data_IF_741108775538
#
_entry.id   IF_741108775538
#
_cell.length_a   1.000
_cell.length_b   1.000
_cell.length_c   1.000
_cell.angle_alpha   90.00
_cell.angle_beta   90.00
_cell.angle_gamma   90.00
#
_symmetry.space_group_name_H-M   'P 1'
#
loop_
_entity.id
_entity.type
_entity.pdbx_description
1 polymer ?
#
# COMPACT_ATOMS: atom_id res chain seq x y z
N UNK A 1 73.00 -0.46 30.71
CA UNK A 1 73.70 1.08 30.37
C UNK A 1 72.95 1.56 29.36
N UNK A 2 71.68 2.58 29.72
CA UNK A 2 71.07 4.18 29.46
C UNK A 2 71.39 4.09 28.14
N UNK A 3 70.03 4.25 27.68
CA UNK A 3 69.58 5.80 27.56
C UNK A 3 69.49 5.71 25.84
N UNK A 4 68.72 6.93 25.49
CA UNK A 4 67.47 7.45 25.91
C UNK A 4 66.20 7.63 24.72
N UNK A 5 64.80 8.04 24.88
CA UNK A 5 63.91 8.42 24.38
C UNK A 5 64.34 9.56 23.29
N UNK A 6 63.81 9.28 22.08
CA UNK A 6 63.66 11.09 21.50
C UNK A 6 62.06 10.98 20.79
N UNK A 7 61.60 11.90 20.75
CA UNK A 7 60.45 12.20 20.82
C UNK A 7 59.89 12.51 19.64
N UNK A 8 59.05 12.25 18.63
CA UNK A 8 58.93 12.90 17.31
C UNK A 8 57.47 12.94 17.23
N UNK A 9 56.98 13.75 17.73
CA UNK A 9 55.86 14.94 17.05
C UNK A 9 54.62 14.54 15.80
N UNK A 10 54.17 13.91 16.43
CA UNK A 10 52.40 13.88 15.75
C UNK A 10 51.96 14.90 15.13
N UNK A 11 52.20 14.76 13.87
CA UNK A 11 51.10 15.87 12.60
C UNK A 11 49.85 15.88 13.44
N UNK A 12 48.95 17.31 13.80
CA UNK A 12 47.61 17.35 13.73
C UNK A 12 46.79 17.99 13.04
N UNK A 13 46.47 16.32 12.27
CA UNK A 13 45.54 16.18 11.44
C UNK A 13 44.05 16.40 11.39
N UNK A 14 43.72 17.95 11.50
CA UNK A 14 42.44 18.02 11.25
C UNK A 14 42.06 17.51 10.25
N UNK A 15 41.25 16.74 10.29
CA UNK A 15 40.30 15.41 9.01
C UNK A 15 38.72 16.59 9.40
N UNK A 16 38.45 17.21 8.10
CA UNK A 16 37.43 17.90 7.50
C UNK A 16 36.24 17.13 7.65
N UNK A 17 35.24 17.17 8.74
CA UNK A 17 34.48 16.66 8.33
C UNK A 17 33.41 17.12 7.52
N UNK A 18 33.47 16.36 6.02
CA UNK A 18 32.70 16.94 4.74
C UNK A 18 31.42 16.78 5.48
N UNK A 19 30.16 16.94 5.61
CA UNK A 19 29.08 16.55 5.64
C UNK A 19 28.44 16.79 4.29
N UNK A 20 28.11 14.77 4.12
CA UNK A 20 27.64 14.45 3.00
C UNK A 20 26.35 14.80 3.01
N UNK A 21 25.53 15.97 2.48
CA UNK A 21 24.41 16.01 2.27
C UNK A 21 23.67 14.85 1.57
N UNK A 22 22.86 13.92 2.38
CA UNK A 22 22.13 12.34 1.83
C UNK A 22 21.14 13.34 1.08
N UNK A 23 20.84 14.18 -0.42
CA UNK A 23 19.89 13.89 -0.93
C UNK A 23 18.80 12.90 -0.91
N UNK A 24 17.91 12.46 0.05
CA UNK A 24 16.91 11.53 0.18
C UNK A 24 16.10 11.80 -1.23
N UNK A 25 15.89 11.04 -2.04
CA UNK A 25 15.50 10.91 -3.29
C UNK A 25 13.54 11.23 -3.18
N UNK A 26 13.40 12.84 -2.81
CA UNK A 26 11.83 12.83 -2.47
C UNK A 26 11.00 11.49 -3.83
N UNK A 27 10.47 10.77 -2.57
CA UNK A 27 9.16 9.67 -3.51
C UNK A 27 8.54 10.48 -4.66
N UNK A 28 8.47 10.49 -5.88
CA UNK A 28 7.39 10.64 -6.37
C UNK A 28 6.06 10.02 -6.37
N UNK A 29 5.27 10.91 -5.81
CA UNK A 29 3.49 10.44 -5.61
C UNK A 29 3.00 10.03 -6.75
N UNK A 30 3.15 8.41 -7.01
CA UNK A 30 3.18 7.74 -8.20
C UNK A 30 1.69 7.35 -8.64
N UNK A 31 0.94 8.33 -9.71
CA UNK A 31 -0.56 8.56 -10.12
C UNK A 31 0.13 8.26 -11.78
N UNK A 32 0.02 6.97 -11.66
CA UNK A 32 0.19 6.17 -13.19
C UNK A 32 -0.85 5.33 -12.89
N UNK A 33 -2.17 4.80 -12.86
CA UNK A 33 -3.20 3.72 -12.33
C UNK A 33 -1.98 2.32 -12.49
N UNK A 34 -1.63 1.66 -11.38
CA UNK A 34 -0.76 0.56 -12.14
C UNK A 34 -2.07 -0.36 -11.41
N UNK A 35 -2.88 -1.21 -12.39
CA UNK A 35 -3.76 -2.30 -12.53
C UNK A 35 -2.69 -3.60 -12.34
N UNK A 36 -3.20 -3.67 -11.46
CA UNK A 36 -2.31 -5.69 -11.04
C UNK A 36 -1.12 -5.46 -10.14
N UNK A 37 -0.88 -3.97 -9.33
CA UNK A 37 0.47 -4.22 -8.71
C UNK A 37 -0.37 -3.64 -7.09
N UNK A 38 0.00 -5.05 -6.63
CA UNK A 38 -0.12 -4.27 -4.74
C UNK A 38 1.04 -4.50 -4.07
N UNK A 39 1.05 -3.87 -2.44
CA UNK A 39 1.90 -3.86 -1.40
C UNK A 39 1.58 -4.91 -0.54
N UNK A 40 2.26 -5.60 -0.28
CA UNK A 40 2.39 -6.30 1.11
C UNK A 40 3.70 -6.35 2.11
N UNK A 41 3.64 -5.56 3.63
CA UNK A 41 3.83 -5.60 4.63
C UNK A 41 3.64 -6.76 5.78
N UNK A 42 5.02 -7.13 5.80
CA UNK A 42 4.90 -8.54 6.80
C UNK A 42 6.32 -7.52 8.48
N UNK A 43 5.07 -7.88 9.33
CA UNK A 43 5.89 -7.55 10.48
C UNK A 43 6.18 -8.60 11.61
N UNK A 44 6.95 -9.23 11.87
CA UNK A 44 7.79 -10.10 13.19
C UNK A 44 8.28 -9.85 14.04
N UNK A 45 7.30 -10.11 15.19
CA UNK A 45 8.14 -9.91 16.58
C UNK A 45 7.71 -10.64 17.74
N UNK A 46 8.75 -11.15 18.23
CA UNK A 46 8.50 -12.38 19.47
C UNK A 46 7.80 -13.21 18.67
N UNK A 47 6.33 -13.68 19.01
CA UNK A 47 5.34 -14.54 18.98
C UNK A 47 4.20 -14.14 17.78
N UNK A 48 4.19 -12.62 17.43
CA UNK A 48 3.41 -12.44 16.46
C UNK A 48 3.75 -11.77 15.38
N UNK A 49 2.96 -12.06 14.11
CA UNK A 49 2.99 -11.89 12.87
C UNK A 49 1.76 -11.12 12.64
N UNK A 50 2.21 -9.86 11.25
CA UNK A 50 1.59 -8.98 11.26
C UNK A 50 1.59 -8.93 9.96
N UNK A 51 0.47 -9.31 8.70
CA UNK A 51 0.51 -9.08 7.18
C UNK A 51 -0.72 -8.05 7.22
N UNK A 52 0.05 -6.98 5.65
CA UNK A 52 -1.03 -5.69 5.70
C UNK A 52 -0.72 -5.75 3.80
N UNK A 53 -1.90 -6.29 3.09
CA UNK A 53 -2.20 -6.35 1.89
C UNK A 53 -3.07 -4.90 1.23
N UNK A 54 -2.22 -4.02 0.77
CA UNK A 54 -2.84 -2.95 0.27
C UNK A 54 -2.71 -3.03 -1.75
N UNK A 55 -3.44 -2.59 -1.79
CA UNK A 55 -4.23 -2.71 -3.21
C UNK A 55 -4.88 -1.96 -3.95
N UNK A 56 -4.95 -1.34 -4.85
CA UNK A 56 -5.85 -0.25 -5.88
C UNK A 56 -7.21 -1.63 -6.12
N UNK A 57 -8.24 -1.05 -6.09
CA UNK A 57 -9.91 -1.88 -6.12
C UNK A 57 -9.84 -2.14 -7.49
N UNK A 58 -9.40 -1.23 -8.30
CA UNK A 58 -9.40 -2.31 -9.27
C UNK A 58 -8.61 -3.38 -9.94
N UNK A 59 -7.34 -3.76 -8.88
CA UNK A 59 -6.52 -4.93 -9.35
C UNK A 59 -7.49 -6.11 -8.26
N UNK A 60 -8.16 -5.67 -7.43
CA UNK A 60 -8.98 -6.88 -6.80
C UNK A 60 -10.66 -7.20 -7.28
N UNK A 61 -11.31 -6.01 -7.29
CA UNK A 61 -12.89 -6.39 -7.81
C UNK A 61 -12.86 -5.78 -9.09
N UNK A 62 -12.13 -5.40 -9.90
CA UNK A 62 -12.26 -4.27 -11.12
C UNK A 62 -12.50 -3.42 -11.57
N UNK A 63 -12.93 -2.68 -10.58
CA UNK A 63 -13.25 -1.35 -11.13
C UNK A 63 -12.63 -0.49 -9.51
N UNK A 64 -13.02 1.16 -9.53
CA UNK A 64 -12.18 2.04 -8.60
C UNK A 64 -13.70 2.71 -7.47
N UNK A 65 -14.76 3.06 -8.79
CA UNK A 65 -15.94 3.66 -7.53
C UNK A 65 -16.88 2.83 -6.85
N UNK A 66 -17.44 3.41 -6.29
CA UNK A 66 -18.56 2.68 -5.63
C UNK A 66 -19.65 1.20 -6.73
N UNK A 67 -19.15 0.36 -6.04
CA UNK A 67 -20.61 -0.48 -6.51
C UNK A 67 -21.73 -0.38 -6.84
N UNK A 68 -22.41 -0.21 -8.10
CA UNK A 68 -23.62 0.51 -8.14
C UNK A 68 -24.87 -1.23 -9.03
N UNK A 69 -23.86 -1.81 -9.22
CA UNK A 69 -24.88 -3.36 -9.97
C UNK A 69 -24.65 -4.37 -9.66
N UNK A 70 -25.92 -4.96 -9.46
CA UNK A 70 -25.51 -6.16 -8.29
C UNK A 70 -24.64 -7.36 -8.99
N UNK A 71 -24.24 -7.19 -9.99
CA UNK A 71 -22.60 -8.08 -10.41
C UNK A 71 -21.69 -7.73 -10.03
N UNK A 72 -21.29 -6.19 -9.40
CA UNK A 72 -20.42 -5.22 -9.19
C UNK A 72 -20.23 -5.90 -7.32
N UNK A 73 -21.66 -5.40 -6.70
CA UNK A 73 -21.96 -6.11 -5.21
C UNK A 73 -21.61 -7.44 -5.50
N UNK A 74 -21.70 -8.52 -6.11
CA UNK A 74 -21.08 -9.77 -5.84
C UNK A 74 -19.46 -10.07 -5.82
N UNK A 75 -19.08 -9.01 -6.96
CA UNK A 75 -17.65 -8.70 -7.23
C UNK A 75 -16.93 -8.31 -5.72
N UNK A 76 -17.39 -7.64 -4.95
CA UNK A 76 -17.00 -7.05 -3.68
C UNK A 76 -17.38 -7.96 -2.97
N UNK A 77 -18.21 -8.74 -2.38
CA UNK A 77 -19.05 -9.75 -1.77
C UNK A 77 -17.79 -10.87 -1.64
N UNK A 78 -17.63 -11.33 -3.05
CA UNK A 78 -16.40 -12.85 -3.42
C UNK A 78 -15.64 -12.30 -3.46
N UNK A 79 -14.48 -10.69 -3.55
CA UNK A 79 -13.27 -10.58 -2.93
C UNK A 79 -13.06 -9.99 -1.31
N UNK A 80 -14.37 -9.91 -0.94
CA UNK A 80 -14.14 -9.81 1.00
C UNK A 80 -14.00 -11.36 1.69
N UNK A 81 -14.85 -12.24 0.90
CA UNK A 81 -14.55 -13.60 1.72
C UNK A 81 -13.48 -14.06 0.81
N UNK A 82 -12.69 -14.17 -0.12
CA UNK A 82 -11.67 -14.45 -0.40
C UNK A 82 -10.56 -13.80 0.82
N UNK A 83 -10.39 -12.31 0.96
CA UNK A 83 -9.67 -11.82 1.45
C UNK A 83 -9.55 -12.22 2.82
N UNK A 84 -10.92 -12.68 3.47
CA UNK A 84 -10.99 -13.24 4.90
C UNK A 84 -10.77 -14.64 4.65
N UNK A 85 -9.91 -15.10 3.58
CA UNK A 85 -10.18 -16.95 4.04
C UNK A 85 -8.38 -16.52 3.84
N UNK A 86 -7.39 -16.51 4.63
CA UNK A 86 -6.34 -16.30 4.52
C UNK A 86 -5.43 -17.54 4.41
N UNK A 87 -6.05 -18.48 4.73
CA UNK A 87 -5.22 -19.65 4.55
C UNK A 87 -5.48 -20.53 3.17
N UNK A 88 -5.94 -19.64 2.30
CA UNK A 88 -6.14 -19.86 1.02
C UNK A 88 -4.87 -18.91 0.19
N UNK A 89 -5.07 -18.11 0.90
CA UNK A 89 -3.84 -16.80 0.44
C UNK A 89 -2.37 -16.72 1.02
N UNK A 90 -2.38 -17.70 2.12
CA UNK A 90 -0.89 -17.72 2.60
C UNK A 90 -0.64 -19.25 2.75
N UNK A 91 0.67 -19.85 2.19
CA UNK A 91 1.40 -20.47 3.06
C UNK A 91 2.21 -20.64 3.54
N UNK A 92 2.18 -20.52 5.22
CA UNK A 92 3.22 -20.44 6.24
C UNK A 92 4.39 -21.44 6.30
N UNK A 93 5.81 -21.55 6.47
CA UNK A 93 6.69 -22.56 6.53
C UNK A 93 7.28 -22.25 7.86
N UNK A 94 7.27 -22.96 8.96
CA UNK A 94 7.97 -22.49 9.84
C UNK A 94 7.48 -21.60 10.96
N UNK A 95 7.79 -21.75 12.56
CA UNK A 95 7.13 -20.63 13.05
C UNK A 95 6.29 -21.15 13.94
N UNK A 96 5.43 -22.23 13.35
CA UNK A 96 3.92 -23.12 14.00
C UNK A 96 3.07 -21.68 14.61
N UNK A 97 2.49 -21.05 13.13
CA UNK A 97 1.72 -19.52 13.35
C UNK A 97 0.25 -20.18 13.05
N UNK A 98 -0.05 -19.89 13.74
CA UNK A 98 -2.16 -20.08 14.15
C UNK A 98 -2.70 -18.63 13.34
N UNK A 99 -3.53 -18.69 12.49
CA UNK A 99 -4.39 -17.47 12.40
C UNK A 99 -5.20 -17.21 13.92
N UNK A 100 -5.14 -15.54 14.20
CA UNK A 100 -5.86 -15.20 15.61
C UNK A 100 -6.64 -14.17 14.38
N UNK A 101 -6.40 -13.91 13.67
CA UNK A 101 -7.58 -12.47 12.69
C UNK A 101 -7.45 -12.02 11.55
N UNK A 102 -8.12 -12.20 10.45
CA UNK A 102 -8.61 -11.88 9.07
C UNK A 102 -9.66 -10.71 9.00
N UNK A 103 -9.28 -9.57 8.52
CA UNK A 103 -10.00 -8.57 8.60
C UNK A 103 -9.77 -8.13 7.08
N UNK A 104 -11.08 -7.25 6.48
CA UNK A 104 -10.80 -6.62 4.94
C UNK A 104 -11.81 -5.47 4.95
N UNK A 105 -10.79 -4.44 4.52
CA UNK A 105 -11.67 -2.99 4.27
C UNK A 105 -11.67 -2.83 3.16
N UNK A 106 -12.93 -3.36 2.45
CA UNK A 106 -13.85 -2.45 1.17
C UNK A 106 -14.85 -1.32 0.81
N UNK A 107 -14.70 -0.63 2.32
CA UNK A 107 -15.56 0.73 2.01
C UNK A 107 -15.35 1.34 1.44
N UNK A 108 -14.31 1.75 0.52
CA UNK A 108 -13.57 2.54 -0.59
C UNK A 108 -15.03 2.56 -2.11
N UNK A 109 -15.38 1.17 -2.26
CA UNK A 109 -15.83 0.20 -3.37
C UNK A 109 -17.21 0.23 -2.86
N UNK A 110 -17.50 0.38 -1.77
CA UNK A 110 -18.89 0.14 -1.17
C UNK A 110 -19.85 1.26 -0.90
N UNK A 111 -19.16 2.29 -0.13
CA UNK A 111 -19.98 3.75 -0.12
C UNK A 111 -20.44 4.12 -1.24
N UNK A 112 -21.71 4.11 -1.24
CA UNK A 112 -22.90 4.55 -2.17
C UNK A 112 -22.57 5.75 -1.94
N UNK A 113 -21.82 6.77 -2.87
CA UNK A 113 -22.17 8.22 -2.76
C UNK A 113 -23.21 8.48 -3.09
N UNK A 114 -24.10 8.78 -1.99
CA UNK A 114 -25.41 9.56 -2.12
C UNK A 114 -24.63 11.05 -2.53
N UNK A 115 -24.87 11.28 -3.81
CA UNK A 115 -25.33 12.37 -4.48
C UNK A 115 -26.52 13.23 -4.18
N UNK A 116 -26.99 13.13 -2.94
CA UNK A 116 -27.64 14.39 -2.63
C UNK A 116 -27.21 15.12 -3.62
N UNK A 117 -28.51 14.87 -4.64
CA UNK A 117 -28.72 15.99 -5.63
C UNK A 117 -29.43 17.21 -4.87
N UNK A 118 -28.13 17.96 -4.86
CA UNK A 118 -28.45 19.52 -4.92
C UNK A 118 -29.83 19.54 -5.39
N UNK A 119 -30.69 19.90 -5.29
CA UNK A 119 -31.86 20.43 -5.86
C UNK A 119 -31.97 21.84 -6.11
N UNK A 120 -30.83 22.64 -6.63
CA UNK A 120 -31.02 23.92 -7.21
C UNK A 120 -32.20 24.07 -7.97
N UNK A 121 -33.56 24.08 -6.90
CA UNK A 121 -34.52 24.92 -7.96
C UNK A 121 -33.76 26.23 -8.25
N UNK A 122 -34.07 26.55 -9.14
CA UNK A 122 -33.59 27.93 -10.17
C UNK A 122 -35.25 28.03 -10.69
N UNK A 123 -35.87 28.63 -9.50
CA UNK A 123 -36.94 29.24 -9.70
C UNK A 123 -37.00 30.78 -9.62
N UNK A 124 -36.30 31.41 -10.88
CA UNK A 124 -36.77 33.15 -11.27
C UNK A 124 -36.70 33.15 -12.54
N UNK A 125 -37.79 33.60 -12.77
CA UNK A 125 -38.49 34.72 -13.95
C UNK A 125 -37.73 34.58 -14.81
N UNK A 126 -39.12 34.71 -16.04
CA UNK A 126 -38.84 35.03 -17.39
C UNK A 126 -39.11 36.95 -17.70
N UNK A 127 -38.12 37.83 -17.87
CA UNK A 127 -37.90 38.99 -18.00
C UNK A 127 -36.82 39.12 -19.02
N UNK A 128 -37.06 39.25 -20.30
CA UNK A 128 -36.44 40.07 -21.72
C UNK A 128 -35.66 41.38 -21.10
N UNK A 129 -34.64 42.01 -21.87
CA UNK A 129 -34.31 42.88 -22.65
C UNK A 129 -32.88 43.36 -22.16
N UNK A 130 -32.18 42.89 -23.15
CA UNK A 130 -30.86 43.81 -24.27
C UNK A 130 -29.73 44.19 -23.37
N UNK A 131 -28.21 43.31 -23.70
CA UNK A 131 -27.15 43.76 -24.20
C UNK A 131 -26.38 44.94 -23.77
N UNK A 132 -25.39 44.82 -22.50
CA UNK A 132 -24.27 45.20 -23.19
C UNK A 132 -23.27 44.73 -22.20
N UNK A 133 -21.66 44.48 -22.76
CA UNK A 133 -21.05 43.12 -22.17
C UNK A 133 -20.12 43.90 -20.96
N UNK A 134 -19.94 43.09 -20.13
CA UNK A 134 -18.61 42.58 -19.27
C UNK A 134 -17.93 41.52 -19.22
N UNK A 135 -16.45 41.19 -19.20
CA UNK A 135 -15.62 39.99 -18.80
C UNK A 135 -15.81 39.55 -17.75
N UNK A 136 -16.02 38.23 -17.51
CA UNK A 136 -14.92 37.55 -16.93
C UNK A 136 -14.98 36.11 -17.09
N UNK A 137 -13.67 35.90 -17.53
CA UNK A 137 -13.43 34.55 -18.03
C UNK A 137 -13.03 34.29 -16.55
N UNK A 138 -14.13 33.23 -16.13
CA UNK A 138 -14.38 32.45 -15.49
C UNK A 138 -13.63 30.57 -15.68
N UNK A 139 -12.62 30.41 -15.46
CA UNK A 139 -12.04 29.67 -15.59
C UNK A 139 -12.02 28.91 -14.48
N UNK A 140 -13.37 28.43 -14.07
CA UNK A 140 -13.62 27.44 -13.34
C UNK A 140 -13.27 25.90 -13.79
N UNK A 141 -11.65 25.80 -13.88
CA UNK A 141 -10.70 24.80 -13.92
C UNK A 141 -11.39 24.25 -12.13
N UNK A 142 -12.21 23.01 -12.82
CA UNK A 142 -12.73 22.15 -11.46
C UNK A 142 -11.14 21.37 -11.47
N UNK A 143 -10.10 21.76 -10.54
CA UNK A 143 -9.01 21.16 -10.43
C UNK A 143 -8.87 20.31 -9.04
N UNK A 144 -8.85 19.37 -9.17
CA UNK A 144 -8.76 18.24 -8.33
C UNK A 144 -9.88 17.62 -7.69
N UNK A 145 -11.28 16.75 -8.31
CA UNK A 145 -11.61 15.39 -8.19
C UNK A 145 -10.23 14.56 -7.95
N UNK A 146 -9.90 14.79 -6.68
CA UNK A 146 -8.44 13.90 -6.50
C UNK A 146 -9.15 12.61 -6.36
N UNK A 147 -8.96 11.97 -7.49
CA UNK A 147 -8.97 10.72 -7.76
C UNK A 147 -7.88 9.87 -6.39
N UNK A 148 -8.69 9.93 -5.33
CA UNK A 148 -7.54 8.80 -4.32
C UNK A 148 -8.34 7.66 -5.00
N UNK A 149 -7.60 7.17 -5.66
CA UNK A 149 -7.98 5.70 -5.43
C UNK A 149 -8.43 4.83 -4.87
N UNK A 150 -9.35 3.97 -4.80
CA UNK A 150 -10.24 3.23 -3.67
C UNK A 150 -9.04 2.25 -3.26
N UNK A 151 -8.43 2.24 -2.70
CA UNK A 151 -7.81 0.92 -2.16
C UNK A 151 -8.62 0.18 -1.22
N UNK A 152 -8.21 -0.85 -1.42
CA UNK A 152 -8.82 -2.13 -0.25
C UNK A 152 -7.23 -2.40 0.59
N UNK A 153 -7.92 -2.70 1.59
CA UNK A 153 -6.72 -3.27 2.67
C UNK A 153 -6.72 -4.35 3.52
N UNK A 154 -6.32 -5.75 3.44
CA UNK A 154 -6.69 -6.51 4.18
C UNK A 154 -5.57 -6.52 5.57
N UNK A 155 -5.79 -7.10 6.57
CA UNK A 155 -4.87 -7.18 7.33
C UNK A 155 -5.06 -8.54 7.95
N UNK A 156 -3.89 -9.31 8.56
CA UNK A 156 -3.77 -10.64 9.40
C UNK A 156 -2.85 -10.59 10.03
N UNK A 157 -3.60 -11.08 11.20
CA UNK A 157 -2.98 -11.60 12.32
C UNK A 157 -2.35 -12.70 12.72
N UNK A 158 -1.47 -13.45 13.20
CA UNK A 158 -1.04 -14.80 13.39
C UNK A 158 -0.16 -14.66 15.05
N UNK A 159 -0.67 -15.89 15.60
CA UNK A 159 0.38 -16.10 16.66
C UNK A 159 1.04 -17.46 16.42
N UNK A 160 2.39 -16.92 16.62
CA UNK A 160 3.19 -18.13 16.47
C UNK A 160 3.68 -18.62 17.60
N UNK A 161 4.62 -19.98 17.96
CA UNK A 161 5.75 -20.50 18.32
C UNK A 161 6.70 -18.87 18.57
N UNK A 162 7.36 -19.08 17.28
CA UNK A 162 8.53 -18.16 17.39
C UNK A 162 8.86 -17.98 16.18
N UNK A 163 8.42 -16.50 15.80
CA UNK A 163 8.71 -16.29 14.46
C UNK A 163 9.79 -16.11 13.85
N UNK A 164 11.48 -16.08 14.96
CA UNK A 164 12.58 -16.67 14.26
C UNK A 164 12.94 -17.89 13.09
N UNK A 165 11.53 -18.54 13.59
CA UNK A 165 11.60 -19.77 13.40
C UNK A 165 11.12 -19.89 12.01
N UNK A 166 10.28 -18.72 11.62
CA UNK A 166 9.15 -18.51 10.81
C UNK A 166 10.27 -18.44 8.89
N UNK A 167 10.68 -19.48 7.99
CA UNK A 167 11.33 -19.80 7.24
C UNK A 167 11.00 -19.02 6.00
N UNK A 168 9.28 -19.13 5.42
CA UNK A 168 9.09 -18.42 4.32
C UNK A 168 7.07 -18.16 4.36
N UNK A 169 6.96 -17.44 3.23
CA UNK A 169 5.55 -17.33 3.74
C UNK A 169 5.69 -17.31 1.79
N UNK A 170 4.37 -17.96 1.07
CA UNK A 170 4.09 -18.41 -0.33
C UNK A 170 2.67 -17.51 -0.30
N UNK A 171 2.53 -16.09 -0.76
CA UNK A 171 1.69 -15.80 -1.43
C UNK A 171 0.52 -16.36 -3.06
N UNK A 172 -0.29 -16.88 -2.41
CA UNK A 172 -1.15 -17.39 -3.72
C UNK A 172 -0.56 -18.46 -4.47
N UNK A 173 -0.56 -19.52 -3.97
CA UNK A 173 0.32 -21.09 -4.11
C UNK A 173 0.12 -21.70 -5.90
N UNK A 174 -1.41 -20.92 -6.10
CA UNK A 174 -1.96 -21.86 -7.40
C UNK A 174 -1.83 -20.38 -8.48
N UNK A 175 -1.04 -19.52 -7.98
CA UNK A 175 -0.65 -18.12 -8.72
C UNK A 175 -0.95 -16.96 -7.91
N UNK A 176 -0.59 -15.82 -7.99
CA UNK A 176 -1.23 -14.44 -7.59
C UNK A 176 -2.68 -14.19 -7.72
N UNK A 177 -3.37 -13.85 -6.34
CA UNK A 177 -4.44 -14.17 -6.36
C UNK A 177 -5.66 -13.12 -7.49
N UNK A 178 -6.94 -12.93 -7.71
CA UNK A 178 -7.54 -11.86 -8.55
C UNK A 178 -6.97 -10.92 -9.70
N UNK A 179 -7.05 -9.89 -10.43
CA UNK A 179 -5.83 -9.84 -11.45
C UNK A 179 -4.72 -9.02 -11.26
N UNK A 180 -4.11 -9.51 -9.53
CA UNK A 180 -3.14 -9.50 -9.07
C UNK A 180 -1.60 -9.77 -10.13
N UNK A 181 -0.80 -8.75 -10.88
CA UNK A 181 0.54 -9.28 -11.72
C UNK A 181 1.74 -9.01 -11.31
N UNK A 182 1.55 -8.38 -9.57
CA UNK A 182 2.83 -7.99 -8.86
C UNK A 182 2.48 -7.54 -7.71
N UNK A 183 3.23 -8.12 -7.06
CA UNK A 183 3.31 -7.83 -5.51
C UNK A 183 4.69 -7.17 -4.84
N UNK A 184 4.46 -5.55 -4.25
CA UNK A 184 5.70 -5.33 -3.58
C UNK A 184 5.93 -5.69 -2.35
N UNK A 185 6.35 -6.33 -1.99
CA UNK A 185 6.70 -6.75 -0.50
C UNK A 185 7.56 -6.35 0.40
N UNK A 186 7.54 -5.96 1.13
CA UNK A 186 8.61 -5.35 2.61
C UNK A 186 8.18 -6.40 3.49
N UNK A 187 9.45 -6.66 4.51
CA UNK A 187 9.24 -7.31 5.85
C UNK A 187 10.50 -6.59 6.85
N UNK A 188 9.92 -6.62 8.22
CA UNK A 188 10.60 -6.07 9.30
C UNK A 188 10.59 -7.76 10.34
N UNK A 189 11.92 -7.26 10.73
CA UNK A 189 12.04 -8.85 11.72
C UNK A 189 12.81 -8.61 12.95
N UNK A 190 13.26 -9.16 13.66
CA UNK A 190 14.21 -9.10 14.80
C UNK A 190 15.90 -9.57 14.12
N UNK A 191 15.47 -10.29 12.73
CA UNK A 191 16.96 -10.68 12.19
C UNK A 191 17.01 -9.72 11.02
N UNK A 192 16.05 -8.61 11.20
CA UNK A 192 16.20 -7.66 10.07
C UNK A 192 15.42 -7.22 8.90
N UNK A 193 15.39 -6.61 7.73
CA UNK A 193 14.36 -5.91 7.03
C UNK A 193 14.86 -5.93 5.76
N UNK A 194 13.83 -6.43 5.06
CA UNK A 194 13.94 -6.47 3.30
C UNK A 194 12.97 -6.40 2.66
N UNK A 195 13.27 -7.09 1.05
CA UNK A 195 11.95 -6.52 -0.04
C UNK A 195 12.50 -6.99 -0.64
N UNK A 196 11.25 -7.69 -1.75
CA UNK A 196 11.01 -8.49 -2.90
C UNK A 196 9.81 -8.06 -3.71
N UNK A 197 9.65 -8.28 -5.05
CA UNK A 197 8.78 -8.01 -5.58
C UNK A 197 8.73 -9.33 -6.38
N UNK A 198 7.18 -10.07 -5.79
CA UNK A 198 6.20 -11.28 -6.24
C UNK A 198 5.84 -11.08 -7.82
N UNK A 199 5.53 -11.87 -8.42
CA UNK A 199 5.34 -12.10 -10.14
C UNK A 199 4.45 -13.31 -9.97
N UNK A 200 3.98 -13.86 -11.49
CA UNK A 200 3.13 -15.24 -11.46
C UNK A 200 4.23 -16.56 -11.27
N UNK A 201 5.85 -16.13 -10.89
CA UNK A 201 6.74 -17.30 -10.84
C UNK A 201 7.36 -16.86 -9.77
N UNK A 202 7.29 -16.33 -9.25
CA UNK A 202 7.76 -15.61 -8.13
C UNK A 202 6.99 -15.42 -6.99
N UNK A 203 6.32 -16.50 -5.90
CA UNK A 203 5.79 -16.33 -5.24
C UNK A 203 6.29 -16.83 -3.58
N UNK A 204 7.36 -17.23 -3.44
CA UNK A 204 7.91 -17.55 -2.22
C UNK A 204 8.67 -16.09 -1.65
N UNK A 205 8.57 -15.38 -0.69
CA UNK A 205 9.19 -15.12 0.29
C UNK A 205 10.02 -15.54 1.40
N UNK A 206 11.17 -15.40 1.38
CA UNK A 206 12.30 -16.38 2.15
C UNK A 206 12.42 -15.67 3.25
N UNK A 207 13.11 -15.65 4.37
CA UNK A 207 13.22 -14.79 5.65
C UNK A 207 14.61 -15.54 6.07
N UNK A 208 15.64 -14.87 5.82
CA UNK A 208 16.92 -15.78 6.51
C UNK A 208 17.84 -15.46 7.63
#
# INVERSE_FOLDING_TARGET
MTGTLDNAKRPSQLGVLALATLLAPLATAQSAHVHGAAELTIAMEGSQLELELNSPAASIVGFEHSARSPEQHQAVSEARKTLEQADQLFELSGGNCELAKADADLAAVMAEKNHDSDDHDDAHHDEDHHAEGHHHDGDDKHAGHDDVHSNIRAHYSYTCADTTALKSITFGSAGLPFGLESVDVMWLSERGQGAQKLDQDKRVINFN
#
